data_IF_259814127317
#
_entry.id   IF_259814127317
#
_cell.length_a   1.000
_cell.length_b   1.000
_cell.length_c   1.000
_cell.angle_alpha   90.00
_cell.angle_beta   90.00
_cell.angle_gamma   90.00
#
_symmetry.space_group_name_H-M   'P 1'
#
loop_
_entity.id
_entity.type
_entity.pdbx_description
1 polymer ?
#
# COMPACT_ATOMS: atom_id res chain seq x y z
N UNK A 1 -18.39 32.21 47.26
CA UNK A 1 -18.19 32.76 46.37
C UNK A 1 -16.87 33.69 46.05
N UNK A 2 -16.09 32.83 46.01
CA UNK A 2 -14.90 32.63 44.55
C UNK A 2 -14.40 33.56 43.94
N UNK A 3 -13.15 33.71 43.41
CA UNK A 3 -11.82 32.47 43.74
C UNK A 3 -10.99 33.67 42.84
N UNK A 4 -10.33 33.48 42.94
CA UNK A 4 -8.58 34.51 43.31
C UNK A 4 -7.80 33.27 41.74
N UNK A 5 -8.21 33.98 40.59
CA UNK A 5 -7.63 32.96 39.22
C UNK A 5 -6.41 33.74 38.57
N UNK A 6 -5.00 33.27 39.63
CA UNK A 6 -3.55 33.73 39.48
C UNK A 6 -3.34 32.98 37.60
N UNK A 7 -2.57 33.99 36.96
CA UNK A 7 -2.31 33.91 35.70
C UNK A 7 -1.21 33.29 35.90
N UNK A 8 -0.68 32.15 35.19
CA UNK A 8 0.76 31.74 34.40
C UNK A 8 1.04 29.96 34.35
N UNK A 9 1.09 29.54 33.14
CA UNK A 9 1.75 29.15 32.55
C UNK A 9 1.77 28.31 31.34
N UNK A 10 2.23 28.89 30.45
CA UNK A 10 2.21 27.87 29.12
C UNK A 10 3.05 27.07 28.89
N UNK A 11 2.57 25.85 28.60
CA UNK A 11 3.37 24.81 28.46
C UNK A 11 2.68 23.91 26.87
N UNK A 12 2.85 24.14 25.86
CA UNK A 12 3.31 23.20 24.64
C UNK A 12 1.68 22.25 25.02
N UNK A 13 0.56 22.84 24.56
CA UNK A 13 -0.48 21.66 23.73
C UNK A 13 -0.73 21.91 22.72
N UNK A 14 0.36 21.08 22.03
CA UNK A 14 0.31 20.93 20.36
C UNK A 14 -1.54 20.81 19.68
N UNK A 15 -2.07 21.79 19.74
CA UNK A 15 -3.82 21.82 18.84
C UNK A 15 -3.24 20.63 18.16
N UNK A 16 -4.07 19.35 18.24
CA UNK A 16 -4.25 18.66 16.76
C UNK A 16 -5.51 18.98 16.09
N UNK A 17 -5.75 19.68 15.01
CA UNK A 17 -6.69 20.49 14.16
C UNK A 17 -7.40 19.45 14.26
N UNK A 18 -8.87 19.10 14.18
CA UNK A 18 -9.90 18.43 14.42
C UNK A 18 -10.09 17.50 13.32
N UNK A 19 -9.72 15.82 13.30
CA UNK A 19 -9.77 15.50 11.89
C UNK A 19 -11.11 15.33 11.61
N UNK A 20 -10.94 15.71 9.78
CA UNK A 20 -11.62 15.69 8.88
C UNK A 20 -12.26 14.08 9.02
N UNK A 21 -13.62 13.91 8.96
CA UNK A 21 -14.43 12.80 10.01
C UNK A 21 -14.87 11.85 8.46
N UNK A 22 -13.47 11.04 8.28
CA UNK A 22 -13.60 10.56 6.65
C UNK A 22 -12.13 9.57 6.43
N UNK A 23 -11.75 9.62 7.57
CA UNK A 23 -10.61 8.11 7.45
C UNK A 23 -11.04 7.09 7.53
N UNK A 24 -11.22 6.58 6.46
CA UNK A 24 -12.11 4.97 6.23
C UNK A 24 -10.73 4.54 6.54
N UNK A 25 -10.88 3.46 7.82
CA UNK A 25 -10.48 2.44 8.17
C UNK A 25 -10.03 0.93 7.36
N UNK A 26 -8.74 1.28 6.74
CA UNK A 26 -8.42 -0.26 6.06
C UNK A 26 -7.92 -0.91 6.99
N UNK A 27 -8.21 -2.82 6.38
CA UNK A 27 -7.69 -3.53 7.00
C UNK A 27 -6.24 -3.98 6.25
N UNK A 28 -4.96 -3.87 6.74
CA UNK A 28 -4.26 -4.80 6.39
C UNK A 28 -4.06 -6.45 7.31
N UNK A 29 -3.04 -7.21 6.57
CA UNK A 29 -2.25 -8.15 7.05
C UNK A 29 -0.81 -7.51 7.06
N UNK A 30 -0.19 -7.51 8.30
CA UNK A 30 1.43 -7.35 8.07
C UNK A 30 2.57 -8.17 8.78
N UNK A 31 3.20 -8.40 8.18
CA UNK A 31 4.59 -9.21 9.04
C UNK A 31 5.98 -8.54 8.94
N UNK A 32 6.86 -8.76 10.10
CA UNK A 32 8.06 -8.33 10.38
C UNK A 32 8.54 -9.38 9.77
N UNK A 33 9.71 -9.21 8.76
CA UNK A 33 10.99 -10.10 8.18
C UNK A 33 11.41 -11.03 8.97
N UNK A 34 11.67 -12.39 8.49
CA UNK A 34 12.27 -13.23 8.94
C UNK A 34 12.58 -14.10 8.28
N UNK A 35 12.74 -14.48 6.61
CA UNK A 35 13.19 -15.27 6.06
C UNK A 35 12.24 -16.19 5.37
N UNK A 36 12.41 -16.95 3.92
CA UNK A 36 11.86 -17.93 3.37
C UNK A 36 10.90 -18.97 4.37
N UNK A 37 9.73 -18.70 3.80
CA UNK A 37 8.11 -19.03 4.18
C UNK A 37 8.65 -20.47 5.25
N UNK A 38 8.10 -20.49 6.37
CA UNK A 38 8.26 -21.76 6.60
C UNK A 38 6.71 -21.71 7.92
N UNK A 39 5.74 -22.24 7.08
CA UNK A 39 4.23 -22.84 7.61
C UNK A 39 4.23 -22.31 9.27
N UNK A 40 4.29 -20.99 9.65
CA UNK A 40 4.08 -20.89 11.05
C UNK A 40 3.79 -18.93 11.47
N UNK A 41 4.21 -18.16 10.60
CA UNK A 41 4.05 -17.12 10.65
C UNK A 41 2.20 -16.01 11.05
N UNK A 42 2.80 -15.97 12.08
CA UNK A 42 1.08 -15.29 12.61
C UNK A 42 1.23 -14.15 12.00
N UNK A 43 -0.34 -13.99 11.26
CA UNK A 43 -0.58 -12.64 10.34
C UNK A 43 -1.20 -11.78 11.75
N UNK A 44 -1.32 -10.78 11.43
CA UNK A 44 -1.42 -9.82 11.97
C UNK A 44 -2.46 -8.99 11.41
N UNK A 45 -3.79 -8.85 11.45
CA UNK A 45 -4.69 -7.44 11.18
C UNK A 45 -4.15 -6.28 11.84
N UNK A 46 -4.55 -5.35 10.85
CA UNK A 46 -3.87 -3.63 11.25
C UNK A 46 -4.95 -2.87 10.95
N UNK A 47 -5.45 -2.16 11.64
CA UNK A 47 -5.96 -1.00 11.16
C UNK A 47 -5.26 0.38 11.23
N UNK A 48 -5.71 0.81 9.81
CA UNK A 48 -4.78 2.13 9.82
C UNK A 48 -5.66 3.00 9.40
N UNK A 49 -5.43 4.54 10.28
CA UNK A 49 -6.29 5.38 9.94
C UNK A 49 -5.64 6.39 8.84
N UNK A 50 -6.10 5.96 7.57
CA UNK A 50 -5.81 6.80 6.77
C UNK A 50 -6.39 7.69 5.72
N UNK A 51 -6.40 8.00 5.08
CA UNK A 51 -7.61 9.03 4.41
C UNK A 51 -7.64 8.40 3.09
N UNK A 52 -6.56 7.47 2.70
CA UNK A 52 -6.66 6.60 1.57
C UNK A 52 -5.93 5.31 1.92
N UNK A 53 -6.53 4.39 0.43
CA UNK A 53 -5.61 2.72 1.16
C UNK A 53 -3.90 3.15 0.60
N UNK A 54 -3.75 3.54 -0.32
CA UNK A 54 -2.58 3.77 -0.77
C UNK A 54 -1.64 4.76 0.33
N UNK A 55 -1.78 5.35 0.75
CA UNK A 55 -0.76 5.87 1.94
C UNK A 55 -0.88 4.88 3.17
N UNK A 56 -1.51 4.15 3.50
CA UNK A 56 -1.38 3.21 4.55
C UNK A 56 -0.13 2.41 4.98
N UNK A 57 1.01 2.10 3.62
CA UNK A 57 1.96 1.43 3.36
C UNK A 57 3.36 2.39 4.21
N UNK A 58 3.32 4.26 4.08
CA UNK A 58 3.99 4.97 4.40
C UNK A 58 3.27 5.32 6.19
N UNK A 59 1.69 5.29 6.12
CA UNK A 59 1.67 5.82 7.97
C UNK A 59 1.84 4.50 8.55
N UNK A 60 2.20 3.20 8.30
CA UNK A 60 2.42 1.96 9.16
C UNK A 60 4.58 2.02 9.12
N UNK A 61 5.14 2.83 8.35
CA UNK A 61 6.63 2.91 8.06
C UNK A 61 7.01 1.49 7.22
N UNK A 62 5.81 0.98 6.61
CA UNK A 62 6.54 -0.24 5.56
C UNK A 62 7.82 0.09 4.83
N UNK A 63 8.94 -0.72 5.09
CA UNK A 63 10.33 -0.69 4.48
C UNK A 63 10.59 -1.58 3.61
N UNK A 64 10.89 -1.35 2.57
CA UNK A 64 11.38 -2.74 1.80
C UNK A 64 12.51 -1.88 0.72
N UNK A 65 12.99 -2.51 -0.36
CA UNK A 65 14.14 -2.00 -1.49
C UNK A 65 12.77 -1.35 -2.56
N UNK A 66 12.06 -0.99 -2.14
CA UNK A 66 11.03 -0.89 -3.17
C UNK A 66 11.06 1.24 -3.31
N UNK A 67 11.02 1.74 -4.41
CA UNK A 67 11.09 3.12 -4.08
C UNK A 67 9.16 3.64 -3.68
N UNK A 68 9.32 3.82 -1.97
CA UNK A 68 8.19 3.91 -1.34
C UNK A 68 7.26 5.20 -1.48
N UNK A 69 7.83 6.27 -2.49
CA UNK A 69 7.09 7.31 -2.53
C UNK A 69 6.85 7.36 -3.79
N UNK A 70 7.24 6.53 -5.10
CA UNK A 70 6.80 6.24 -6.39
C UNK A 70 5.75 5.08 -5.95
N UNK A 71 6.06 4.12 -5.33
CA UNK A 71 5.21 3.10 -5.35
C UNK A 71 3.83 3.62 -4.06
N UNK A 72 3.76 4.57 -3.41
CA UNK A 72 2.31 5.41 -3.25
C UNK A 72 1.94 6.22 -4.33
N UNK A 73 2.24 6.46 -5.17
CA UNK A 73 1.85 7.29 -6.36
C UNK A 73 1.56 6.27 -7.07
N UNK A 74 2.26 5.22 -7.37
CA UNK A 74 1.26 3.91 -8.95
C UNK A 74 0.01 3.20 -7.57
N UNK A 75 0.28 3.31 -6.51
CA UNK A 75 -0.63 2.45 -5.57
C UNK A 75 -2.01 3.58 -5.62
N UNK A 76 -1.77 5.07 -5.84
CA UNK A 76 -3.30 5.91 -6.15
C UNK A 76 -3.81 6.29 -6.93
N UNK A 77 -3.09 6.15 -7.67
CA UNK A 77 -3.30 6.21 -9.85
C UNK A 77 -3.91 4.60 -9.60
N UNK A 78 -3.79 3.85 -9.51
CA UNK A 78 -4.00 2.00 -9.52
C UNK A 78 -5.59 2.04 -8.76
N UNK A 79 -5.46 2.94 -7.64
CA UNK A 79 -6.52 2.78 -6.48
C UNK A 79 -7.65 3.80 -7.03
N UNK A 80 -7.80 4.99 -8.06
CA UNK A 80 -8.36 5.48 -8.66
C UNK A 80 -8.89 4.56 -9.76
N UNK A 81 -8.37 4.15 -10.08
CA UNK A 81 -8.71 3.14 -11.73
C UNK A 81 -8.56 1.92 -11.66
N UNK A 82 -8.31 1.15 -10.69
CA UNK A 82 -8.88 -0.34 -11.03
C UNK A 82 -9.53 -0.85 -9.13
N UNK A 83 -9.66 0.77 -8.52
CA UNK A 83 -10.07 0.33 -7.13
C UNK A 83 -8.64 -0.57 -6.43
N UNK A 84 -7.72 -0.39 -6.48
CA UNK A 84 -6.22 -1.39 -6.32
C UNK A 84 -6.07 -0.73 -4.65
N UNK A 85 -6.18 -1.77 -3.72
CA UNK A 85 -6.00 -1.75 -2.46
C UNK A 85 -4.79 -3.02 -2.19
N UNK A 86 -4.25 -2.40 -0.95
CA UNK A 86 -3.24 -3.53 -0.45
C UNK A 86 -3.79 -3.87 0.76
N UNK A 87 -3.80 -5.64 0.41
CA UNK A 87 -4.68 -6.59 1.26
C UNK A 87 -3.55 -6.54 2.92
N UNK A 88 -2.31 -7.23 2.15
CA UNK A 88 -1.37 -7.78 2.80
C UNK A 88 0.15 -7.08 2.46
N UNK A 89 1.34 -7.39 3.56
CA UNK A 89 2.40 -7.11 3.07
C UNK A 89 3.26 -7.99 4.19
N UNK A 90 4.34 -8.46 3.41
CA UNK A 90 4.59 -9.42 4.19
C UNK A 90 6.72 -9.40 4.06
N UNK A 91 7.23 -8.58 5.22
CA UNK A 91 8.81 -8.43 5.26
C UNK A 91 8.30 -7.41 3.73
N UNK A 92 9.41 -7.95 3.18
CA UNK A 92 9.28 -7.36 1.46
C UNK A 92 8.31 -7.65 0.12
N UNK A 93 7.05 -8.33 0.68
CA UNK A 93 6.43 -8.66 -0.08
C UNK A 93 5.13 -7.82 -0.26
N UNK A 94 4.44 -7.59 -1.15
CA UNK A 94 3.24 -6.79 -1.33
C UNK A 94 2.19 -7.11 -2.05
N UNK A 95 1.00 -7.79 -1.22
CA UNK A 95 -0.02 -8.37 -2.42
C UNK A 95 -1.51 -6.73 -2.63
N UNK A 96 -2.07 -7.12 -3.74
CA UNK A 96 -2.89 -6.07 -4.40
C UNK A 96 -4.16 -6.68 -4.74
N UNK A 97 -5.33 -6.41 -4.52
CA UNK A 97 -6.41 -6.52 -4.48
C UNK A 97 -6.90 -5.86 -5.51
N UNK A 98 -7.62 -5.89 -6.49
CA UNK A 98 -7.95 -5.69 -7.95
C UNK A 98 -9.92 -5.40 -7.81
N UNK A 99 -10.67 -4.24 -7.26
CA UNK A 99 -11.96 -4.30 -7.33
C UNK A 99 -12.69 -4.37 -8.75
N UNK A 100 -11.99 -3.70 -9.75
CA UNK A 100 -12.14 -2.95 -11.29
C UNK A 100 -10.85 -3.47 -12.16
N UNK A 101 -11.01 -5.16 -12.32
CA UNK A 101 -10.15 -5.21 -13.45
C UNK A 101 -9.83 -4.88 -14.71
N UNK A 102 -8.51 -4.93 -15.26
CA UNK A 102 -8.69 -4.14 -16.91
C UNK A 102 -9.55 -5.26 -17.50
N UNK A 103 -10.24 -4.87 -18.84
CA UNK A 103 -11.21 -5.29 -19.86
C UNK A 103 -10.34 -5.08 -20.50
N UNK A 104 -10.05 -4.04 -20.90
CA UNK A 104 -8.99 -3.66 -22.50
C UNK A 104 -7.79 -4.11 -22.81
N UNK A 105 -7.87 -5.12 -23.57
CA UNK A 105 -6.19 -5.02 -24.00
C UNK A 105 -5.26 -4.31 -24.53
N UNK A 106 -5.74 -3.35 -25.09
CA UNK A 106 -4.80 -1.74 -25.04
C UNK A 106 -4.23 -1.01 -24.29
N UNK A 107 -4.97 -1.24 -23.46
CA UNK A 107 -4.05 -0.46 -22.08
C UNK A 107 -3.28 -1.37 -21.11
N UNK A 108 -3.44 -2.73 -21.67
CA UNK A 108 -2.68 -4.08 -20.98
C UNK A 108 -0.98 -3.98 -20.48
N UNK A 109 -0.63 -2.67 -21.87
CA UNK A 109 1.06 -2.88 -22.21
C UNK A 109 1.02 -1.49 -20.82
N UNK A 110 0.33 -0.48 -21.15
CA UNK A 110 0.68 0.58 -19.87
C UNK A 110 0.66 0.23 -18.44
N UNK A 111 -0.29 -0.67 -18.44
CA UNK A 111 -0.37 -0.76 -16.97
C UNK A 111 0.68 -1.91 -16.39
N UNK A 112 1.31 -2.60 -17.24
CA UNK A 112 2.84 -3.59 -17.58
C UNK A 112 3.93 -2.48 -17.20
N UNK A 113 4.04 -1.65 -17.95
CA UNK A 113 4.96 -0.84 -17.69
C UNK A 113 4.77 -0.16 -16.67
N UNK A 114 3.67 0.20 -16.07
CA UNK A 114 3.64 0.37 -15.03
C UNK A 114 3.91 -0.28 -13.61
N UNK A 115 3.89 -1.53 -13.54
CA UNK A 115 4.54 -2.56 -12.89
C UNK A 115 6.03 -2.57 -13.04
N UNK A 116 6.63 -2.84 -14.09
CA UNK A 116 8.17 -2.36 -13.95
C UNK A 116 8.66 -1.05 -13.33
N UNK A 117 7.31 -0.36 -13.49
CA UNK A 117 8.12 0.57 -12.49
C UNK A 117 8.12 0.93 -10.95
N UNK A 118 7.50 -0.51 -10.50
CA UNK A 118 7.57 -0.14 -9.17
C UNK A 118 8.92 -1.21 -9.00
N UNK A 119 9.71 -1.26 -9.44
CA UNK A 119 10.88 -1.88 -9.76
C UNK A 119 11.24 -3.13 -8.52
N UNK A 120 9.73 -4.31 -8.97
CA UNK A 120 9.60 -5.24 -8.13
C UNK A 120 10.11 -6.43 -8.53
N UNK A 121 11.22 -7.32 -8.40
CA UNK A 121 11.97 -8.43 -8.72
C UNK A 121 11.48 -9.73 -9.25
N UNK A 122 10.27 -9.79 -9.08
CA UNK A 122 9.32 -10.78 -10.21
C UNK A 122 8.81 -10.17 -11.45
N UNK A 123 8.97 -8.82 -10.94
CA UNK A 123 9.20 -7.78 -12.81
C UNK A 123 10.23 -7.90 -13.45
N UNK A 124 10.71 -7.44 -12.63
CA UNK A 124 12.11 -7.11 -13.26
C UNK A 124 13.03 -7.91 -13.33
N UNK A 125 13.83 -8.89 -12.49
CA UNK A 125 14.38 -9.27 -12.15
C UNK A 125 14.32 -11.16 -12.75
N UNK A 126 13.18 -11.36 -12.56
CA UNK A 126 12.34 -12.95 -12.35
C UNK A 126 10.99 -13.06 -13.08
N UNK A 127 10.62 -12.05 -14.35
CA UNK A 127 10.04 -11.92 -14.98
C UNK A 127 9.07 -13.07 -15.27
N UNK A 128 7.32 -13.14 -14.85
CA UNK A 128 6.91 -14.96 -15.24
C UNK A 128 6.67 -14.96 -16.49
N UNK A 129 6.55 -14.63 -17.57
CA UNK A 129 6.67 -14.59 -18.80
C UNK A 129 7.19 -13.54 -19.83
N UNK A 130 7.33 -13.46 -21.12
CA UNK A 130 7.62 -12.44 -21.89
C UNK A 130 6.86 -11.43 -22.24
N UNK A 131 7.29 -9.63 -21.95
CA UNK A 131 6.61 -8.52 -21.57
C UNK A 131 4.91 -9.18 -21.68
N UNK A 132 5.28 -9.16 -23.79
CA UNK A 132 3.93 -9.12 -23.99
C UNK A 132 2.69 -10.19 -23.49
N UNK A 133 3.21 -11.25 -23.08
CA UNK A 133 2.25 -11.82 -22.61
C UNK A 133 2.10 -11.85 -20.80
N UNK A 134 3.29 -11.19 -20.21
CA UNK A 134 2.69 -10.93 -18.86
C UNK A 134 1.89 -9.73 -19.28
N UNK A 135 2.01 -8.64 -20.18
CA UNK A 135 1.18 -7.49 -20.15
C UNK A 135 -1.00 -8.45 -20.54
N UNK A 136 -0.84 -9.22 -21.13
CA UNK A 136 -2.09 -10.03 -21.73
C UNK A 136 -3.03 -10.55 -20.20
N UNK A 137 -1.86 -11.05 -19.57
CA UNK A 137 -2.27 -11.93 -17.96
C UNK A 137 -2.39 -10.72 -17.41
N UNK A 138 -2.42 -9.80 -17.55
CA UNK A 138 -2.43 -8.81 -16.60
C UNK A 138 -4.85 -8.40 -16.38
N UNK A 139 -5.08 -8.54 -17.95
CA UNK A 139 -6.43 -8.75 -18.18
C UNK A 139 -7.65 -9.66 -17.63
N UNK A 140 -8.05 -9.24 -16.86
CA UNK A 140 -9.00 -9.54 -15.82
C UNK A 140 -8.45 -10.15 -14.58
N UNK A 141 -7.11 -9.79 -14.31
CA UNK A 141 -6.54 -9.62 -13.03
C UNK A 141 -7.18 -9.28 -11.79
N UNK A 142 -7.45 -10.15 -10.99
CA UNK A 142 -7.79 -9.58 -9.68
C UNK A 142 -7.06 -9.44 -8.50
N UNK A 143 -6.34 -9.97 -8.58
CA UNK A 143 -4.91 -9.59 -7.75
C UNK A 143 -3.31 -9.86 -8.20
N UNK A 144 -2.72 -9.03 -8.03
CA UNK A 144 -1.30 -8.67 -8.03
C UNK A 144 -0.19 -8.89 -6.74
N UNK A 145 0.61 -9.25 -7.14
CA UNK A 145 1.91 -9.51 -6.06
C UNK A 145 3.32 -9.18 -6.55
N UNK A 146 3.65 -8.38 -5.91
CA UNK A 146 5.44 -7.69 -5.78
C UNK A 146 5.74 -8.02 -4.53
N UNK A 147 7.42 -8.05 -4.89
CA UNK A 147 8.21 -8.60 -4.34
C UNK A 147 9.64 -8.08 -4.56
N UNK A 148 10.21 -7.72 -3.44
CA UNK A 148 11.84 -6.89 -3.52
C UNK A 148 13.37 -7.81 -2.67
N UNK A 149 13.50 -8.07 -2.84
CA UNK A 149 14.57 -8.98 -1.90
C UNK A 149 15.99 -7.75 -1.73
#
# INVERSE_FOLDING_TARGET
MHDEAIASSCTGGRIFPAQPRCARNYVFELEKSGGRVPERFGCRLVLVPAHRSSDALALIGWSAEAPLPLLCALLRSWEDRFGAQVVAAFGSELHVSVARPLVEAGHASLLALEHVLSTADNIVDDPPTPFPEYATDLVGRTSWSFWWD
#
